data_IF_576322231260
#
_entry.id   IF_576322231260
#
_cell.length_a   1.000
_cell.length_b   1.000
_cell.length_c   1.000
_cell.angle_alpha   90.00
_cell.angle_beta   90.00
_cell.angle_gamma   90.00
#
_symmetry.space_group_name_H-M   'P 1'
#
loop_
_entity.id
_entity.type
_entity.pdbx_description
1 polymer ?
#
# COMPACT_ATOMS: atom_id res chain seq x y z
N UNK A 1 12.39 30.78 13.09
CA UNK A 1 10.93 31.03 12.27
C UNK A 1 11.37 30.26 11.17
N UNK A 2 11.39 28.98 10.85
CA UNK A 2 10.20 28.08 11.09
C UNK A 2 10.65 26.53 11.46
N UNK A 3 10.26 26.28 12.49
CA UNK A 3 10.24 24.77 13.22
C UNK A 3 9.92 24.03 11.97
N UNK A 4 10.50 23.53 11.04
CA UNK A 4 9.41 22.54 10.23
C UNK A 4 9.24 21.23 10.99
N UNK A 5 7.96 20.83 12.13
CA UNK A 5 7.49 19.65 12.32
C UNK A 5 7.66 18.60 11.32
N UNK A 6 8.51 17.94 11.30
CA UNK A 6 8.73 16.63 10.60
C UNK A 6 7.67 16.30 10.53
N UNK A 7 6.42 15.75 10.16
CA UNK A 7 5.52 15.53 10.15
C UNK A 7 6.17 13.39 10.28
N UNK A 8 5.18 13.03 11.32
CA UNK A 8 5.92 11.41 11.12
C UNK A 8 6.09 10.71 10.10
N UNK A 9 6.72 9.82 9.55
CA UNK A 9 6.85 8.75 8.01
C UNK A 9 5.80 7.93 9.01
N UNK A 10 4.94 7.47 7.58
CA UNK A 10 4.62 5.88 7.94
C UNK A 10 4.50 5.06 6.62
N UNK A 11 4.32 4.12 7.25
CA UNK A 11 4.20 2.82 6.94
C UNK A 11 3.30 2.50 6.26
N UNK A 12 3.08 2.13 5.09
CA UNK A 12 2.09 1.79 4.30
C UNK A 12 1.90 0.84 3.44
N UNK A 13 1.25 -0.18 4.08
CA UNK A 13 1.01 -1.63 2.90
C UNK A 13 0.27 -1.46 1.67
N UNK A 14 0.76 -1.68 0.46
CA UNK A 14 0.52 -1.61 -0.64
C UNK A 14 0.09 -2.86 -1.34
N UNK A 15 -0.54 -3.14 -2.10
CA UNK A 15 -1.40 -4.24 -2.62
C UNK A 15 -1.92 -4.30 -4.32
N UNK A 16 -1.68 -3.03 -4.74
CA UNK A 16 -2.44 -2.67 -6.15
C UNK A 16 -1.63 -2.16 -6.65
N UNK A 17 -1.78 -0.92 -7.43
CA UNK A 17 -1.48 0.06 -8.39
C UNK A 17 0.17 1.10 -7.76
N UNK A 18 0.27 0.60 -6.69
CA UNK A 18 0.63 1.71 -5.44
C UNK A 18 2.06 0.54 -5.38
N UNK A 19 1.86 -0.26 -5.83
CA UNK A 19 3.15 -1.46 -5.62
C UNK A 19 4.22 -1.16 -7.07
N UNK A 20 3.78 -0.23 -7.83
CA UNK A 20 4.62 0.50 -9.01
C UNK A 20 5.36 1.92 -8.40
N UNK A 21 7.15 1.76 -8.56
CA UNK A 21 7.35 3.46 -7.99
C UNK A 21 7.15 4.19 -8.94
N UNK A 22 6.80 4.21 -10.47
CA UNK A 22 6.28 5.41 -11.04
C UNK A 22 5.16 5.98 -11.19
N UNK A 23 4.22 4.85 -10.03
CA UNK A 23 2.43 4.79 -9.67
C UNK A 23 2.95 6.51 -8.47
N UNK A 24 3.74 6.21 -7.76
CA UNK A 24 3.97 6.20 -6.19
C UNK A 24 4.63 7.25 -6.60
N UNK A 25 5.96 7.81 -7.53
CA UNK A 25 6.47 8.94 -7.88
C UNK A 25 5.55 9.88 -8.48
N UNK A 26 4.83 9.39 -9.56
CA UNK A 26 3.68 10.53 -10.08
C UNK A 26 2.61 10.97 -8.85
N UNK A 27 2.57 10.05 -8.30
CA UNK A 27 0.87 10.31 -7.23
C UNK A 27 1.39 11.13 -5.98
N UNK A 28 2.45 10.72 -5.25
CA UNK A 28 2.97 11.31 -4.31
C UNK A 28 3.69 12.25 -4.24
N UNK A 29 4.30 12.41 -5.50
CA UNK A 29 5.37 13.14 -6.05
C UNK A 29 6.77 13.38 -4.67
N UNK A 30 6.82 11.86 -4.06
CA UNK A 30 8.14 11.25 -3.83
C UNK A 30 8.43 9.63 -3.80
N UNK A 31 9.49 9.13 -3.70
CA UNK A 31 10.13 8.21 -3.69
C UNK A 31 10.40 6.85 -2.48
N UNK A 32 9.53 6.78 -1.82
CA UNK A 32 9.14 6.11 -0.55
C UNK A 32 10.28 4.72 -0.98
N UNK A 33 11.29 4.26 0.28
CA UNK A 33 11.79 3.05 0.19
C UNK A 33 10.56 2.07 0.03
N UNK A 34 10.37 1.16 -1.04
CA UNK A 34 9.55 -0.09 -0.73
C UNK A 34 10.18 -1.04 -0.67
N UNK A 35 9.40 -1.91 0.31
CA UNK A 35 9.95 -3.22 0.53
C UNK A 35 9.28 -4.13 0.41
N UNK A 36 9.44 -5.42 0.06
CA UNK A 36 8.10 -6.69 0.10
C UNK A 36 8.09 -6.84 1.05
N UNK A 37 6.32 -7.07 1.32
CA UNK A 37 5.95 -7.24 3.04
C UNK A 37 5.02 -8.44 2.51
N UNK A 38 4.31 -9.19 3.38
CA UNK A 38 3.44 -10.16 3.65
C UNK A 38 1.97 -9.57 4.54
N UNK A 39 1.03 -9.11 4.04
CA UNK A 39 0.15 -8.71 5.13
C UNK A 39 -1.06 -10.09 5.48
N UNK A 40 -0.27 -10.58 7.15
CA UNK A 40 -1.75 -11.80 7.40
C UNK A 40 -3.01 -11.48 7.77
N UNK A 41 -3.81 -12.69 7.73
CA UNK A 41 -5.54 -12.11 8.01
C UNK A 41 -6.16 -11.03 7.57
N UNK A 42 -5.65 -10.90 6.28
CA UNK A 42 -6.62 -10.28 5.06
C UNK A 42 -6.98 -11.59 4.02
N UNK A 43 -7.54 -10.79 2.91
CA UNK A 43 -7.94 -11.54 1.84
C UNK A 43 -8.03 -10.52 0.31
N UNK A 44 -7.38 -10.68 -0.77
CA UNK A 44 -7.91 -9.72 -1.83
C UNK A 44 -8.81 -10.00 -2.99
N UNK A 45 -9.92 -9.28 -2.82
CA UNK A 45 -11.20 -9.71 -3.46
C UNK A 45 -11.49 -8.50 -4.80
N UNK A 46 -11.45 -10.06 -5.92
CA UNK A 46 -11.61 -9.35 -6.98
C UNK A 46 -12.99 -9.40 -7.37
N UNK A 47 -13.82 -8.10 -6.99
CA UNK A 47 -15.62 -7.86 -7.43
C UNK A 47 -15.74 -7.66 -8.53
N UNK A 48 -16.72 -8.37 -9.15
CA UNK A 48 -17.32 -8.25 -10.50
C UNK A 48 -17.82 -6.88 -10.83
N UNK A 49 -17.33 -6.35 -11.83
CA UNK A 49 -17.45 -5.07 -12.20
C UNK A 49 -16.53 -3.83 -10.93
N UNK A 50 -15.72 -4.08 -10.93
CA UNK A 50 -14.89 -3.35 -10.02
C UNK A 50 -13.51 -3.33 -10.84
N UNK A 51 -12.95 -2.10 -11.00
CA UNK A 51 -11.69 -1.89 -11.43
C UNK A 51 -10.82 -2.44 -10.73
N UNK A 52 -10.99 -2.00 -9.25
CA UNK A 52 -9.39 -2.56 -8.67
C UNK A 52 -9.82 -3.46 -7.59
N UNK A 53 -8.91 -4.41 -7.05
CA UNK A 53 -9.07 -5.42 -6.20
C UNK A 53 -9.54 -4.62 -4.69
N UNK A 54 -10.07 -5.11 -3.87
CA UNK A 54 -10.23 -4.71 -2.52
C UNK A 54 -9.17 -6.04 -1.44
N UNK A 55 -8.84 -5.45 -0.38
CA UNK A 55 -8.59 -6.40 1.07
C UNK A 55 -9.98 -6.60 1.92
N UNK A 56 -10.10 -7.47 2.58
CA UNK A 56 -11.03 -7.53 3.87
C UNK A 56 -10.18 -8.43 4.59
N UNK A 57 -10.56 -8.32 5.78
CA UNK A 57 -9.85 -9.16 7.08
C UNK A 57 -10.43 -10.50 6.77
N UNK A 58 -9.55 -11.77 6.68
CA UNK A 58 -10.10 -12.91 6.49
C UNK A 58 -8.51 -14.11 7.62
N UNK A 59 -9.66 -14.58 8.27
CA UNK A 59 -8.51 -15.79 9.65
C UNK A 59 -7.22 -16.23 8.42
N UNK A 60 -7.43 -16.96 7.84
CA UNK A 60 -6.45 -17.56 6.94
C UNK A 60 -5.71 -17.07 6.16
N UNK A 61 -6.31 -15.05 5.61
CA UNK A 61 -6.00 -14.54 4.43
C UNK A 61 -4.59 -14.07 4.57
N UNK A 62 -3.41 -14.37 3.23
CA UNK A 62 -2.49 -13.95 3.48
C UNK A 62 -2.33 -13.13 1.90
N UNK A 63 -1.75 -11.75 2.33
CA UNK A 63 -1.52 -10.80 1.00
C UNK A 63 -0.03 -10.60 0.84
N UNK A 64 0.60 -10.82 -0.61
CA UNK A 64 2.14 -10.59 -0.91
C UNK A 64 1.49 -9.14 -1.15
N UNK A 65 2.40 -7.85 -0.72
CA UNK A 65 2.54 -6.82 -1.53
C UNK A 65 3.74 -6.05 -1.02
N UNK A 66 3.81 -4.94 -0.68
CA UNK A 66 5.10 -3.80 -0.27
C UNK A 66 4.34 -2.96 0.71
N UNK A 67 5.49 -2.77 1.79
CA UNK A 67 5.25 -1.44 2.41
C UNK A 67 6.51 -0.58 1.79
#
# INVERSE_FOLDING_TARGET
MTSSDKSPSHDVFVYGSFQEPAVVNLILECSPVMVSAQLHGYHVYRLKGRLHACISPSENGLINGKV
#
